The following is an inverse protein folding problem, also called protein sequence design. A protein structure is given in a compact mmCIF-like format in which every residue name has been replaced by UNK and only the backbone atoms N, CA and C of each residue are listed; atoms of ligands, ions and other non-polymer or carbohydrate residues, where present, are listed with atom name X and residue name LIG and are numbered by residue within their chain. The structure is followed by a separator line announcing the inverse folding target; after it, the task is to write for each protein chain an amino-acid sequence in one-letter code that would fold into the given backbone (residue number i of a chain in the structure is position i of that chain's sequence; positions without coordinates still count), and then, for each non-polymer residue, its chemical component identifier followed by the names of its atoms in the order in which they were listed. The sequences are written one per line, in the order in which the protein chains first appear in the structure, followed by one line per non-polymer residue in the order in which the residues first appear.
data_IF_837001368734
#
_entry.id   IF_837001368734
#
_cell.length_a   1.000
_cell.length_b   1.000
_cell.length_c   1.000
_cell.angle_alpha   90.00
_cell.angle_beta   90.00
_cell.angle_gamma   90.00
#
_symmetry.space_group_name_H-M   'P 1'
#
loop_
_entity.id
_entity.type
_entity.pdbx_description
1 polymer ?
#
# COMPACT_ATOMS: atom_id res chain seq x y z
N UNK A 1 -19.94 21.62 16.47
CA UNK A 1 -19.02 21.62 16.00
C UNK A 1 -17.67 21.58 16.45
N UNK A 2 -17.63 21.35 17.58
CA UNK A 2 -16.24 21.54 18.71
C UNK A 2 -15.71 20.09 18.88
N UNK A 3 -16.52 19.07 18.80
CA UNK A 3 -16.84 17.17 18.78
C UNK A 3 -16.09 17.05 17.92
N UNK A 4 -16.16 17.60 16.60
CA UNK A 4 -16.11 17.15 15.51
C UNK A 4 -14.02 17.25 15.21
N UNK A 5 -13.81 18.48 15.68
CA UNK A 5 -12.30 18.73 15.53
C UNK A 5 -11.69 18.25 16.86
N UNK A 6 -11.90 18.01 17.88
CA UNK A 6 -11.50 17.49 18.76
C UNK A 6 -11.44 16.04 18.44
N UNK A 7 -12.23 14.85 17.57
CA UNK A 7 -11.83 13.87 16.91
C UNK A 7 -10.87 13.73 16.60
N UNK A 8 -11.05 14.51 15.29
CA UNK A 8 -9.83 14.37 14.36
C UNK A 8 -8.19 14.76 14.99
N UNK A 9 -8.40 15.41 16.16
CA UNK A 9 -6.93 15.99 16.63
C UNK A 9 -6.69 14.97 17.52
N UNK A 10 -7.28 14.12 18.32
CA UNK A 10 -7.29 12.80 18.56
C UNK A 10 -6.62 11.96 17.87
N UNK A 11 -7.74 11.93 17.35
CA UNK A 11 -7.16 10.64 15.96
C UNK A 11 -5.91 11.04 15.13
N UNK A 12 -5.22 12.09 14.44
CA UNK A 12 -4.34 12.46 14.63
C UNK A 12 -3.19 12.01 15.10
N UNK A 13 -3.07 12.59 16.75
CA UNK A 13 -2.12 11.75 17.68
C UNK A 13 -2.17 10.59 18.09
N UNK A 14 -3.68 9.49 18.05
CA UNK A 14 -3.49 8.23 18.38
C UNK A 14 -2.99 7.74 16.93
N UNK A 15 -3.21 8.40 15.72
CA UNK A 15 -2.67 7.24 14.26
C UNK A 15 -1.09 7.42 14.55
N UNK A 16 -0.54 8.44 14.75
CA UNK A 16 1.09 8.61 15.08
C UNK A 16 1.76 8.31 15.37
N UNK A 17 1.22 8.12 16.69
CA UNK A 17 1.55 7.33 18.15
C UNK A 17 1.69 5.58 17.38
N UNK A 18 0.54 4.83 16.84
CA UNK A 18 -0.13 3.78 16.87
C UNK A 18 0.85 3.18 15.53
N UNK A 19 0.56 3.78 14.54
CA UNK A 19 0.95 3.50 12.78
C UNK A 19 1.50 4.38 12.05
N UNK A 20 2.16 5.82 12.65
CA UNK A 20 3.19 6.54 11.83
C UNK A 20 4.22 5.80 11.57
N UNK A 21 5.04 5.14 12.03
CA UNK A 21 6.35 4.24 11.41
C UNK A 21 5.65 3.94 10.35
N UNK A 22 5.05 3.42 9.52
CA UNK A 22 4.59 3.22 8.64
C UNK A 22 4.59 4.28 6.97
N UNK A 23 4.46 5.33 7.57
CA UNK A 23 4.56 6.28 7.51
C UNK A 23 5.51 7.47 7.57
N UNK A 24 6.72 7.22 8.00
CA UNK A 24 7.64 8.44 8.62
C UNK A 24 8.37 9.46 7.45
N UNK A 25 8.08 8.57 6.60
CA UNK A 25 8.68 9.45 5.08
C UNK A 25 7.78 10.35 4.50
N UNK A 26 6.54 10.45 4.76
CA UNK A 26 5.54 10.94 4.12
C UNK A 26 5.70 12.76 4.39
N UNK A 27 5.96 13.13 5.11
CA UNK A 27 6.53 14.62 5.09
C UNK A 27 7.58 15.60 4.52
N UNK A 28 8.76 14.27 4.51
CA UNK A 28 9.78 14.57 3.53
C UNK A 28 9.43 14.57 2.24
N UNK A 29 8.84 13.43 1.80
CA UNK A 29 8.52 13.23 0.31
C UNK A 29 7.47 14.37 -0.42
N UNK A 30 6.72 14.83 0.62
CA UNK A 30 5.22 16.35 0.01
C UNK A 30 6.38 17.50 0.15
N UNK A 31 7.57 17.68 1.22
CA UNK A 31 8.14 19.10 0.78
C UNK A 31 9.10 18.99 -0.08
N UNK A 32 10.07 17.90 -0.32
CA UNK A 32 11.42 17.52 -1.23
C UNK A 32 10.75 17.09 -2.59
N UNK A 33 10.03 15.83 -2.64
CA UNK A 33 10.11 14.90 -4.02
C UNK A 33 9.44 15.45 -4.59
N UNK A 34 7.85 15.41 -3.97
CA UNK A 34 6.44 15.07 -4.72
C UNK A 34 6.60 16.94 -5.64
N UNK A 35 7.15 18.37 -5.65
CA UNK A 35 7.41 19.27 -6.23
C UNK A 35 8.07 19.08 -7.43
N UNK A 36 8.94 18.21 -7.58
CA UNK A 36 9.92 17.72 -8.97
C UNK A 36 9.26 16.97 -9.33
N UNK A 37 8.12 16.39 -9.29
CA UNK A 37 7.14 15.50 -10.01
C UNK A 37 5.59 15.89 -10.37
N UNK A 38 5.49 17.19 -9.86
CA UNK A 38 3.74 17.85 -9.94
C UNK A 38 3.40 17.25 -11.72
N UNK A 39 4.03 17.28 -12.73
CA UNK A 39 3.42 16.61 -13.98
C UNK A 39 2.77 15.26 -14.02
N UNK A 40 3.26 15.07 -12.83
CA UNK A 40 2.92 12.90 -13.04
C UNK A 40 1.41 13.21 -12.34
N UNK A 41 0.68 11.85 -13.30
CA UNK A 41 -0.95 11.88 -12.86
C UNK A 41 -0.86 11.49 -11.09
N UNK A 42 0.29 10.68 -10.89
CA UNK A 42 0.14 10.55 -9.36
C UNK A 42 -0.07 11.32 -8.50
N UNK A 43 0.14 12.46 -8.78
CA UNK A 43 0.88 13.29 -7.90
C UNK A 43 -0.84 13.36 -7.05
N UNK A 44 -1.75 13.12 -7.31
CA UNK A 44 -2.96 13.55 -6.67
C UNK A 44 -3.31 12.69 -5.62
N UNK A 45 -2.74 11.45 -5.94
CA UNK A 45 -2.46 10.31 -4.79
C UNK A 45 -2.01 10.19 -3.87
N UNK A 46 -0.50 10.54 -4.08
CA UNK A 46 0.66 10.78 -3.35
C UNK A 46 0.72 12.26 -2.77
N UNK A 47 0.04 13.03 -3.00
CA UNK A 47 -0.19 14.64 -2.59
C UNK A 47 -1.32 14.67 -1.14
N UNK A 48 -0.83 13.69 -0.52
CA UNK A 48 -2.09 13.67 1.18
C UNK A 48 -1.28 13.75 2.16
N UNK A 49 -1.71 14.66 3.08
CA UNK A 49 -1.20 14.63 3.95
C UNK A 49 -1.02 13.48 4.66
N UNK A 50 -0.49 12.76 6.23
CA UNK A 50 -0.05 12.20 6.60
C UNK A 50 -1.07 11.02 7.24
N UNK A 51 -1.64 12.10 8.43
CA UNK A 51 -3.46 11.84 8.54
C UNK A 51 -4.13 11.07 7.80
N UNK A 52 -4.57 11.32 6.83
CA UNK A 52 -5.07 11.26 5.30
C UNK A 52 -4.73 9.58 5.31
N UNK A 53 -3.52 9.28 4.89
CA UNK A 53 -2.68 7.93 5.09
C UNK A 53 -3.20 6.98 6.06
N UNK A 54 -3.21 7.76 7.22
CA UNK A 54 -3.77 6.62 8.17
C UNK A 54 -4.96 6.48 8.30
N UNK A 55 -6.19 7.43 8.22
CA UNK A 55 -7.27 6.98 7.86
C UNK A 55 -7.77 5.98 7.00
N UNK A 56 -6.78 5.38 5.90
CA UNK A 56 -7.04 5.13 4.36
C UNK A 56 -6.15 3.54 5.25
N UNK A 57 -5.43 3.44 6.12
CA UNK A 57 -4.91 2.30 6.53
C UNK A 57 -6.17 1.71 7.57
N UNK A 58 -6.23 2.59 8.62
CA UNK A 58 -7.82 2.43 9.72
C UNK A 58 -9.43 1.89 8.64
N UNK A 59 -9.13 2.64 7.99
CA UNK A 59 -10.69 2.44 6.92
C UNK A 59 -10.05 0.51 6.38
N UNK A 60 -8.71 0.23 5.92
CA UNK A 60 -8.82 -0.27 4.95
C UNK A 60 -8.82 -1.65 6.12
N UNK A 61 -8.60 -1.75 7.17
CA UNK A 61 -8.76 -2.80 8.67
C UNK A 61 -10.22 -2.71 9.01
N UNK A 62 -10.79 -1.80 8.91
CA UNK A 62 -12.06 -1.87 8.86
C UNK A 62 -13.10 -2.81 8.13
N UNK A 63 -12.72 -2.96 6.73
CA UNK A 63 -13.35 -2.91 5.61
C UNK A 63 -12.84 -4.45 5.71
N UNK A 64 -11.25 -5.03 6.24
CA UNK A 64 -10.88 -6.08 5.97
C UNK A 64 -11.30 -7.42 7.14
N UNK A 65 -11.73 -6.63 8.36
CA UNK A 65 -12.41 -7.04 9.58
C UNK A 65 -13.98 -7.41 8.95
N UNK A 66 -14.83 -6.73 8.41
CA UNK A 66 -15.95 -6.33 7.75
C UNK A 66 -16.20 -7.95 6.83
N UNK A 67 -15.22 -7.86 6.01
CA UNK A 67 -15.56 -8.31 5.13
C UNK A 67 -14.74 -9.85 4.89
N UNK A 68 -13.68 -10.18 5.78
CA UNK A 68 -13.18 -11.50 6.35
C UNK A 68 -13.44 -12.58 6.03
N UNK A 69 -15.38 -12.85 6.25
CA UNK A 69 -15.72 -14.09 5.61
C UNK A 69 -15.81 -14.36 5.08
N UNK A 70 -16.03 -13.58 3.66
CA UNK A 70 -16.70 -12.93 2.64
C UNK A 70 -15.70 -13.63 1.79
N UNK A 71 -14.24 -13.38 2.27
CA UNK A 71 -12.58 -13.27 1.47
C UNK A 71 -12.73 -14.87 1.98
N UNK A 72 -12.78 -15.27 3.07
CA UNK A 72 -12.37 -17.25 3.46
C UNK A 72 -12.75 -17.30 2.50
N UNK A 73 -14.34 -17.25 2.06
CA UNK A 73 -15.37 -18.36 1.72
C UNK A 73 -15.37 -18.15 -0.16
N UNK A 74 -14.26 -17.31 -0.57
CA UNK A 74 -13.88 -17.06 -1.81
C UNK A 74 -13.36 -17.78 -2.53
N UNK A 75 -13.44 -18.64 -3.14
CA UNK A 75 -12.91 -19.84 -4.02
C UNK A 75 -11.56 -19.74 -4.57
N UNK A 76 -11.36 -17.90 -5.57
CA UNK A 76 -9.89 -17.77 -6.11
C UNK A 76 -9.83 -16.65 -5.33
N UNK A 77 -8.39 -16.31 -4.90
CA UNK A 77 -7.96 -15.65 -4.45
C UNK A 77 -6.82 -14.74 -5.27
N UNK A 78 -6.64 -13.61 -5.29
CA UNK A 78 -5.98 -13.48 -6.08
C UNK A 78 -4.76 -11.95 -4.80
N UNK A 79 -2.97 -12.36 -5.23
CA UNK A 79 -2.32 -11.44 -4.63
C UNK A 79 -1.33 -10.56 -5.45
N UNK A 80 -2.46 -9.44 -5.29
CA UNK A 80 -1.69 -8.24 -6.09
C UNK A 80 -0.49 -7.89 -5.67
N UNK A 81 0.76 -7.73 -5.81
CA UNK A 81 1.88 -6.89 -5.76
C UNK A 81 2.73 -5.92 -6.70
N UNK A 82 3.21 -5.65 -6.39
CA UNK A 82 3.46 -4.05 -7.13
C UNK A 82 5.24 -4.95 -7.90
N UNK A 83 5.31 -4.28 -8.95
CA UNK A 83 6.49 -4.89 -9.77
C UNK A 83 8.03 -4.24 -9.29
N UNK A 84 8.18 -3.59 -8.64
CA UNK A 84 9.27 -3.05 -7.65
C UNK A 84 9.34 -4.13 -6.58
N UNK A 85 8.85 -4.85 -6.52
CA UNK A 85 9.35 -5.93 -5.27
C UNK A 85 9.83 -7.39 -5.31
N UNK A 86 10.14 -7.19 -7.27
CA UNK A 86 11.13 -8.65 -7.94
C UNK A 86 12.35 -7.82 -7.74
N UNK A 87 12.97 -9.33 -7.10
CA UNK A 87 14.17 -9.72 -6.90
C UNK A 87 15.45 -8.60 -8.24
N UNK A 88 14.92 -9.26 -9.14
CA UNK A 88 15.32 -9.16 -10.22
C UNK A 88 14.75 -8.14 -11.95
N UNK A 89 15.75 -6.98 -12.36
CA UNK A 89 15.01 -6.51 -13.09
C UNK A 89 13.97 -7.31 -14.39
N UNK A 90 13.12 -6.60 -15.27
CA UNK A 90 12.53 -7.24 -16.65
C UNK A 90 13.45 -8.21 -17.13
N UNK A 91 14.58 -7.52 -17.71
CA UNK A 91 15.55 -8.56 -18.52
C UNK A 91 15.71 -10.04 -17.46
N UNK A 92 15.59 -10.55 -16.23
CA UNK A 92 16.76 -11.20 -15.59
C UNK A 92 15.20 -12.24 -14.79
N UNK A 93 14.11 -11.21 -14.78
CA UNK A 93 13.09 -12.23 -13.95
C UNK A 93 12.21 -12.95 -15.04
N UNK A 94 11.57 -14.23 -14.75
CA UNK A 94 11.32 -14.57 -15.68
C UNK A 94 9.47 -14.97 -15.63
N UNK A 95 9.04 -13.73 -15.19
CA UNK A 95 7.64 -13.24 -15.11
C UNK A 95 7.05 -13.49 -16.23
N UNK A 96 5.99 -14.12 -16.57
CA UNK A 96 5.21 -13.93 -17.56
C UNK A 96 4.33 -13.20 -17.61
N UNK A 97 3.76 -12.57 -18.68
CA UNK A 97 2.51 -11.90 -18.87
C UNK A 97 1.34 -12.62 -19.02
N UNK A 98 0.45 -11.95 -18.52
CA UNK A 98 -1.11 -12.80 -18.67
C UNK A 98 -2.21 -11.58 -18.77
N UNK A 99 -3.55 -11.77 -19.16
CA UNK A 99 -4.46 -11.00 -19.16
C UNK A 99 -4.84 -10.10 -17.79
N UNK A 100 -4.34 -10.70 -16.94
CA UNK A 100 -4.44 -10.27 -14.95
C UNK A 100 -3.18 -9.46 -14.96
N UNK A 101 -2.16 -9.10 -15.73
CA UNK A 101 -0.91 -8.37 -15.72
C UNK A 101 0.29 -9.69 -15.35
N UNK A 102 1.29 -8.80 -15.00
CA UNK A 102 2.67 -9.67 -15.15
C UNK A 102 2.35 -11.13 -13.99
N UNK A 103 2.69 -12.27 -14.09
CA UNK A 103 2.81 -13.14 -12.95
C UNK A 103 4.00 -14.44 -12.95
N UNK A 104 4.53 -14.18 -11.58
CA UNK A 104 5.73 -14.78 -11.23
C UNK A 104 5.74 -16.00 -11.18
N UNK A 105 6.81 -16.10 -12.05
CA UNK A 105 7.13 -17.62 -12.61
C UNK A 105 8.36 -18.55 -11.73
N UNK A 106 8.63 -18.02 -10.28
CA UNK A 106 9.04 -18.59 -9.30
C UNK A 106 10.52 -18.73 -9.65
N UNK A 107 11.47 -17.97 -10.44
CA UNK A 107 12.75 -18.05 -10.87
C UNK A 107 14.04 -17.59 -10.19
N UNK A 108 13.43 -17.50 -8.87
CA UNK A 108 14.43 -17.20 -7.63
C UNK A 108 13.86 -17.92 -6.27
N UNK A 109 14.44 -18.22 -4.95
CA UNK A 109 13.53 -18.73 -3.73
C UNK A 109 13.86 -17.15 -3.00
N UNK A 110 14.97 -16.36 -3.89
CA UNK A 110 15.53 -15.10 -2.35
C UNK A 110 14.29 -14.27 -3.03
N UNK A 111 13.69 -14.12 -3.80
CA UNK A 111 12.66 -12.91 -4.22
C UNK A 111 11.37 -13.28 -3.37
N UNK A 112 11.60 -11.92 -3.12
CA UNK A 112 10.01 -11.67 -2.06
C UNK A 112 8.76 -12.27 -2.43
N UNK A 113 8.35 -11.91 -4.23
CA UNK A 113 7.39 -12.18 -4.36
C UNK A 113 7.20 -13.34 -4.73
N UNK A 114 7.97 -14.26 -4.80
CA UNK A 114 7.70 -15.83 -4.71
C UNK A 114 7.56 -16.29 -3.76
N UNK A 115 8.11 -16.05 -2.55
CA UNK A 115 8.29 -16.34 -0.83
C UNK A 115 6.90 -16.07 -0.70
N UNK A 116 6.15 -14.80 -1.44
CA UNK A 116 4.72 -14.53 -0.98
C UNK A 116 3.51 -15.37 -2.09
N UNK A 117 3.90 -15.77 -2.79
CA UNK A 117 3.01 -16.63 -3.83
C UNK A 117 3.00 -18.40 -3.40
N UNK A 118 3.53 -18.26 -2.02
CA UNK A 118 3.51 -19.58 -1.41
C UNK A 118 2.26 -19.57 -0.06
N UNK A 119 1.86 -19.05 0.25
CA UNK A 119 0.85 -18.51 1.12
C UNK A 119 -0.82 -18.63 0.86
#
# INVERSE_FOLDING_TARGET
MASAITFALCFENDSEENIGVYTENVDRYLKEVRPKRYWREDVIFCGRRRVEYHLNMVGAEILNKAFRESFVKTGKKLLLLPGCMRLFPNSKCKAKETELGIRCARCSSDCQVNRLTKS
#
